data_IF_188036641061
#
_entry.id   IF_188036641061
#
_cell.length_a   1.000
_cell.length_b   1.000
_cell.length_c   1.000
_cell.angle_alpha   90.00
_cell.angle_beta   90.00
_cell.angle_gamma   90.00
#
_symmetry.space_group_name_H-M   'P 1'
#
loop_
_entity.id
_entity.type
_entity.pdbx_description
1 polymer ?
#
# COMPACT_ATOMS: atom_id res chain seq x y z
N UNK A 1 20.37 9.34 3.36
CA UNK A 1 19.01 10.30 4.27
C UNK A 1 17.93 9.64 3.41
N UNK A 2 17.34 8.77 4.17
CA UNK A 2 15.82 8.05 3.95
C UNK A 2 14.85 9.60 4.75
N UNK A 3 14.49 10.33 3.58
CA UNK A 3 13.68 11.44 4.64
C UNK A 3 12.12 10.73 4.58
N UNK A 4 11.54 9.26 4.99
CA UNK A 4 10.47 8.87 5.30
C UNK A 4 9.67 10.09 6.65
N UNK A 5 9.46 11.19 5.68
CA UNK A 5 8.68 12.14 7.02
C UNK A 5 7.55 11.37 7.79
N UNK A 6 7.46 10.95 8.84
CA UNK A 6 6.76 10.51 9.84
C UNK A 6 5.44 10.79 9.26
N UNK A 7 4.62 9.71 8.92
CA UNK A 7 2.88 9.65 8.32
C UNK A 7 2.62 10.81 9.51
N UNK A 8 1.75 11.95 8.96
CA UNK A 8 1.46 12.71 9.24
C UNK A 8 0.01 11.68 9.57
N UNK A 9 -0.24 11.26 11.01
CA UNK A 9 -1.43 10.33 11.78
C UNK A 9 -2.74 10.45 11.32
N UNK A 10 -3.48 10.21 10.59
CA UNK A 10 -4.83 10.36 9.94
C UNK A 10 -5.39 11.46 10.92
N UNK A 11 -5.80 11.89 10.73
CA UNK A 11 -6.53 12.94 12.24
C UNK A 11 -8.74 12.43 12.31
N UNK A 12 -8.88 11.81 10.85
CA UNK A 12 -9.90 11.31 11.31
C UNK A 12 -10.26 10.03 12.02
N UNK A 13 -8.95 9.06 12.35
CA UNK A 13 -8.74 8.06 13.43
C UNK A 13 -7.59 8.05 14.10
N UNK A 14 -7.04 9.20 14.64
CA UNK A 14 -6.03 9.63 15.88
C UNK A 14 -6.71 8.98 16.92
N UNK A 15 -7.83 8.72 16.97
CA UNK A 15 -8.03 7.89 18.92
C UNK A 15 -7.99 6.35 18.36
N UNK A 16 -8.15 6.17 17.50
CA UNK A 16 -8.03 4.30 16.98
C UNK A 16 -6.23 4.03 17.10
N UNK A 17 -6.35 2.92 18.64
CA UNK A 17 -4.54 2.91 19.12
C UNK A 17 -4.46 1.84 18.02
N UNK A 18 -3.12 1.80 17.57
CA UNK A 18 -1.91 1.30 16.55
C UNK A 18 -0.94 0.90 17.79
N UNK A 19 -0.49 -0.15 17.52
CA UNK A 19 0.74 -0.94 17.64
C UNK A 19 1.80 -0.56 17.39
N UNK A 20 2.84 -0.57 18.54
CA UNK A 20 3.96 0.78 18.41
C UNK A 20 5.33 -0.36 18.51
N UNK A 21 5.13 -1.52 18.99
CA UNK A 21 6.51 -2.40 19.21
C UNK A 21 7.41 -3.39 18.17
N UNK A 22 7.22 -2.49 16.67
CA UNK A 22 7.45 -3.31 15.69
C UNK A 22 8.99 -2.77 15.58
N UNK A 23 10.41 -3.52 15.76
CA UNK A 23 11.31 -3.30 14.90
C UNK A 23 11.32 -2.90 13.29
N UNK A 24 11.27 -1.86 12.93
CA UNK A 24 11.26 -1.13 11.62
C UNK A 24 12.37 -1.97 11.25
N UNK A 25 12.54 -2.47 10.14
CA UNK A 25 13.90 -3.00 8.88
C UNK A 25 13.53 -3.07 7.53
N UNK A 26 14.71 -2.36 6.70
CA UNK A 26 14.54 -2.77 5.33
C UNK A 26 14.72 -4.13 4.73
N UNK A 27 14.22 -4.04 3.78
CA UNK A 27 14.39 -5.62 3.11
C UNK A 27 15.42 -5.35 2.17
N UNK A 28 16.38 -6.57 1.52
CA UNK A 28 16.93 -6.80 0.62
C UNK A 28 16.03 -6.77 -0.79
N UNK A 29 16.65 -5.53 -1.43
CA UNK A 29 15.77 -5.77 -3.27
C UNK A 29 16.57 -6.21 -4.17
N UNK A 30 15.86 -6.67 -4.79
CA UNK A 30 15.98 -7.57 -6.50
C UNK A 30 15.10 -7.45 -7.28
N UNK A 31 15.18 -7.53 -8.71
CA UNK A 31 14.29 -7.33 -9.64
C UNK A 31 14.38 -8.82 -10.53
N UNK A 32 13.79 -9.56 -10.46
CA UNK A 32 13.48 -11.00 -11.36
C UNK A 32 12.15 -10.77 -12.18
N UNK A 33 12.78 -10.99 -13.38
CA UNK A 33 11.74 -10.59 -14.78
C UNK A 33 10.94 -9.08 -14.40
N UNK A 34 11.99 -8.22 -13.72
CA UNK A 34 10.70 -6.86 -14.10
C UNK A 34 10.19 -6.90 -12.72
N UNK A 35 9.81 -8.18 -12.22
CA UNK A 35 9.18 -7.37 -10.43
C UNK A 35 10.51 -7.44 -9.21
N UNK A 36 9.58 -6.33 -8.45
CA UNK A 36 10.49 -6.50 -7.38
C UNK A 36 10.52 -7.15 -6.59
N UNK A 37 11.16 -7.92 -5.83
CA UNK A 37 11.24 -8.89 -4.94
C UNK A 37 11.72 -8.07 -3.45
N UNK A 38 11.68 -8.11 -2.54
CA UNK A 38 11.88 -7.99 -1.21
C UNK A 38 11.92 -9.31 -0.50
N UNK A 39 13.13 -9.31 0.84
CA UNK A 39 13.27 -10.40 1.11
C UNK A 39 14.19 -9.87 2.54
N UNK A 40 13.27 -10.54 3.55
CA UNK A 40 14.04 -10.89 4.98
C UNK A 40 14.24 -11.57 5.46
N UNK A 41 15.75 -11.47 6.46
CA UNK A 41 16.39 -12.58 7.11
C UNK A 41 15.88 -11.75 8.71
N UNK A 42 15.16 -12.77 9.25
CA UNK A 42 15.30 -12.23 10.73
C UNK A 42 15.07 -13.38 12.28
N UNK A 43 16.03 -12.96 13.38
CA UNK A 43 15.79 -13.92 14.16
C UNK A 43 14.63 -13.78 14.81
N UNK A 44 14.26 -14.28 15.76
CA UNK A 44 13.22 -14.84 17.03
C UNK A 44 12.91 -12.82 16.78
N UNK A 45 11.26 -12.75 16.97
CA UNK A 45 10.69 -11.05 17.26
C UNK A 45 9.81 -10.76 16.23
N UNK A 46 9.55 -9.10 16.92
CA UNK A 46 8.75 -8.68 15.81
C UNK A 46 8.92 -7.40 14.95
N UNK A 47 8.83 -7.41 13.55
CA UNK A 47 9.06 -6.71 12.51
C UNK A 47 8.09 -5.80 11.67
N UNK A 48 8.47 -4.58 11.42
CA UNK A 48 7.79 -3.96 10.16
C UNK A 48 9.14 -3.58 9.14
N UNK A 49 7.98 -3.58 8.06
CA UNK A 49 9.32 -3.56 6.69
C UNK A 49 8.77 -2.13 6.91
N UNK A 50 9.79 -1.19 6.23
CA UNK A 50 9.59 0.02 5.90
C UNK A 50 8.87 0.64 4.26
N UNK A 51 9.50 -0.57 3.42
CA UNK A 51 8.69 -0.08 2.44
C UNK A 51 7.66 -0.57 2.47
N UNK A 52 6.82 -1.93 2.76
CA UNK A 52 5.86 -2.44 2.15
C UNK A 52 4.66 -2.35 3.33
N UNK A 53 5.53 -1.78 4.75
CA UNK A 53 4.31 -1.63 5.88
C UNK A 53 4.01 -3.15 6.56
N UNK A 54 4.27 -4.14 5.83
CA UNK A 54 4.09 -5.59 6.13
C UNK A 54 5.01 -5.71 7.75
N UNK A 55 4.14 -6.59 8.55
CA UNK A 55 4.44 -6.73 10.33
C UNK A 55 4.60 -8.05 10.46
N UNK A 56 5.34 -8.18 10.94
CA UNK A 56 5.03 -9.86 11.47
C UNK A 56 6.11 -10.49 12.32
N UNK A 57 5.73 -11.73 13.28
CA UNK A 57 5.88 -12.04 14.29
C UNK A 57 6.51 -13.55 13.83
N UNK A 58 8.02 -13.80 14.24
CA UNK A 58 8.64 -15.04 14.09
C UNK A 58 8.93 -15.87 15.69
N UNK A 59 9.06 -16.68 16.14
CA UNK A 59 9.68 -17.31 17.59
C UNK A 59 10.71 -17.83 16.97
N UNK A 60 11.12 -18.09 15.88
CA UNK A 60 12.40 -18.60 15.81
C UNK A 60 13.48 -17.97 14.19
N UNK A 61 13.94 -18.17 13.98
CA UNK A 61 14.99 -17.71 12.66
C UNK A 61 14.04 -17.71 11.35
N UNK A 62 13.24 -16.77 10.46
CA UNK A 62 13.03 -16.69 9.21
C UNK A 62 13.53 -16.37 7.97
N UNK A 63 13.08 -16.77 7.04
CA UNK A 63 13.79 -16.04 5.52
C UNK A 63 12.42 -16.29 5.20
N UNK A 64 11.84 -14.69 5.01
CA UNK A 64 10.89 -14.42 4.10
C UNK A 64 10.92 -13.44 2.40
N UNK A 65 9.86 -13.82 1.74
CA UNK A 65 10.20 -13.20 0.39
C UNK A 65 8.88 -13.20 0.04
N UNK A 66 8.82 -11.45 -0.95
CA UNK A 66 7.88 -11.23 -1.38
C UNK A 66 7.79 -10.51 -2.11
N UNK A 67 6.44 -9.95 -2.80
CA UNK A 67 6.45 -9.43 -3.85
C UNK A 67 5.14 -8.39 -3.89
N UNK A 68 4.65 -7.47 -4.32
CA UNK A 68 3.55 -6.84 -4.91
C UNK A 68 2.74 -7.43 -6.17
N UNK A 69 2.02 -8.02 -5.90
CA UNK A 69 1.29 -7.88 -7.61
C UNK A 69 -0.05 -7.02 -7.76
N UNK A 70 -0.09 -7.35 -8.88
CA UNK A 70 -1.35 -6.44 -9.56
C UNK A 70 -2.82 -7.13 -9.27
N UNK A 71 -4.32 -6.43 -8.82
CA UNK A 71 -4.92 -6.56 -8.74
C UNK A 71 -6.04 -6.48 -9.81
N UNK A 72 -5.42 -6.00 -10.69
CA UNK A 72 -6.77 -5.98 -12.20
C UNK A 72 -7.43 -7.83 -12.42
N UNK A 73 -6.39 -8.83 -12.29
CA UNK A 73 -7.09 -9.80 -12.67
C UNK A 73 -7.97 -10.68 -11.96
N UNK A 74 -7.76 -9.88 -10.88
CA UNK A 74 -8.98 -10.66 -9.93
C UNK A 74 -10.02 -9.19 -9.50
N UNK A 75 -10.25 -7.84 -9.94
CA UNK A 75 -11.26 -7.20 -10.28
C UNK A 75 -12.58 -7.65 -10.40
N UNK A 76 -12.97 -8.37 -11.47
CA UNK A 76 -14.18 -9.35 -11.46
C UNK A 76 -14.66 -9.86 -10.81
N UNK A 77 -13.54 -11.48 -10.41
CA UNK A 77 -13.78 -11.88 -9.56
C UNK A 77 -14.02 -11.08 -8.17
N UNK A 78 -13.87 -9.96 -7.41
CA UNK A 78 -13.95 -9.43 -6.33
C UNK A 78 -15.61 -8.94 -6.74
N UNK A 79 -15.91 -8.28 -7.46
CA UNK A 79 -17.53 -7.70 -7.72
C UNK A 79 -18.18 -8.90 -7.49
N UNK A 80 -17.76 -10.20 -8.52
CA UNK A 80 -18.99 -11.06 -8.12
C UNK A 80 -19.10 -11.54 -7.06
N UNK A 81 -17.92 -11.51 -5.95
CA UNK A 81 -18.13 -12.41 -4.75
C UNK A 81 -18.56 -10.61 -3.73
N UNK A 82 -18.82 -9.54 -4.19
CA UNK A 82 -18.97 -8.13 -3.24
C UNK A 82 -18.33 -7.96 -2.50
N UNK A 83 -16.87 -7.87 -2.53
CA UNK A 83 -16.04 -7.46 -2.18
C UNK A 83 -15.03 -6.14 -3.16
N UNK A 84 -14.47 -5.29 -2.57
CA UNK A 84 -13.67 -4.49 -3.27
C UNK A 84 -12.03 -4.42 -2.16
N UNK A 85 -10.89 -4.34 -3.02
CA UNK A 85 -9.47 -4.13 -2.50
C UNK A 85 -9.54 -3.27 -1.17
N UNK A 86 -9.08 -4.06 0.32
CA UNK A 86 -8.74 -3.20 1.62
C UNK A 86 -7.04 -2.96 1.96
N UNK A 87 -6.20 -3.50 0.73
CA UNK A 87 -4.67 -3.62 1.37
C UNK A 87 -3.93 -3.68 -0.60
N UNK A 88 -2.72 -3.95 -0.60
CA UNK A 88 -1.85 -4.68 -1.50
C UNK A 88 -2.09 -6.01 -1.34
N UNK A 89 -2.54 -6.73 -2.47
CA UNK A 89 -1.74 -8.10 -3.16
C UNK A 89 -0.54 -8.26 -2.77
N UNK A 90 -0.43 -9.27 -1.69
CA UNK A 90 1.32 -9.79 -1.12
C UNK A 90 1.23 -11.33 -1.64
N UNK A 91 2.28 -11.41 -2.54
CA UNK A 91 2.77 -12.94 -2.90
C UNK A 91 3.64 -13.21 -1.68
N UNK A 92 3.62 -13.58 -0.86
CA UNK A 92 4.44 -14.43 0.17
C UNK A 92 4.98 -15.77 0.22
N UNK A 93 6.27 -15.76 0.33
CA UNK A 93 6.86 -17.37 0.60
C UNK A 93 7.90 -17.26 1.81
N UNK A 94 7.70 -18.43 2.09
CA UNK A 94 8.83 -18.51 3.32
C UNK A 94 9.94 -19.72 2.38
N UNK A 95 11.25 -18.86 2.87
CA UNK A 95 12.51 -20.26 2.74
C UNK A 95 12.51 -20.72 3.95
N UNK A 96 12.30 -20.21 5.01
CA UNK A 96 12.51 -21.06 5.95
C UNK A 96 12.04 -20.36 7.26
N UNK A 97 11.46 -21.71 8.17
CA UNK A 97 10.75 -21.40 9.10
C UNK A 97 9.22 -20.68 8.65
N UNK A 98 8.67 -20.55 10.08
CA UNK A 98 7.01 -19.99 9.85
C UNK A 98 6.46 -18.85 10.64
N UNK A 99 5.60 -18.28 10.38
CA UNK A 99 5.26 -16.73 11.46
C UNK A 99 4.53 -17.26 12.13
N UNK A 100 4.50 -16.31 13.18
CA UNK A 100 3.12 -16.76 14.49
C UNK A 100 2.12 -15.78 14.27
N UNK A 101 2.23 -14.50 13.11
CA UNK A 101 1.29 -13.86 13.05
C UNK A 101 2.05 -12.67 12.04
N UNK A 102 1.05 -12.17 11.33
CA UNK A 102 1.20 -11.26 9.97
C UNK A 102 0.38 -10.48 10.37
N UNK A 103 0.56 -9.17 9.95
CA UNK A 103 -0.16 -8.08 10.13
C UNK A 103 -0.10 -7.68 8.22
N UNK A 104 -1.40 -7.92 7.89
CA UNK A 104 -1.20 -7.00 6.21
C UNK A 104 -2.00 -5.71 6.65
N UNK A 105 -1.14 -4.66 5.71
CA UNK A 105 -1.75 -3.34 5.67
C UNK A 105 -2.81 -2.87 4.90
N UNK A 106 -3.91 -2.18 5.30
CA UNK A 106 -5.15 -2.08 4.63
C UNK A 106 -5.16 -0.47 4.90
N UNK A 107 -5.73 0.43 3.68
CA UNK A 107 -6.09 1.44 3.61
C UNK A 107 -7.39 2.06 4.22
N UNK A 108 -8.00 1.36 4.47
CA UNK A 108 -9.10 1.84 5.32
C UNK A 108 -9.27 2.34 6.46
N UNK A 109 -9.67 3.54 6.75
CA UNK A 109 -10.15 4.22 7.87
C UNK A 109 -10.88 4.07 8.56
N UNK A 110 -10.63 3.53 9.73
CA UNK A 110 -11.63 3.33 10.95
C UNK A 110 -12.37 4.49 11.80
N UNK A 111 -12.19 5.50 11.46
CA UNK A 111 -12.33 6.24 12.33
C UNK A 111 -13.52 6.75 12.41
N UNK A 112 -14.42 6.82 11.25
CA UNK A 112 -15.88 7.12 11.50
C UNK A 112 -16.68 6.17 11.07
N UNK A 113 -16.40 4.96 11.25
CA UNK A 113 -16.71 3.76 11.31
C UNK A 113 -16.28 2.56 11.94
N UNK A 114 -15.82 2.18 12.98
CA UNK A 114 -15.73 0.94 13.66
C UNK A 114 -16.18 0.15 13.18
N UNK A 115 -16.94 -0.34 12.94
CA UNK A 115 -17.70 -1.84 12.73
C UNK A 115 -16.83 -1.99 10.89
N UNK A 116 -16.18 -1.21 10.53
CA UNK A 116 -15.85 -1.94 9.45
C UNK A 116 -14.36 -2.80 9.40
N UNK A 117 -14.75 -3.24 10.86
CA UNK A 117 -13.42 -4.19 11.05
C UNK A 117 -14.70 -5.16 10.74
N UNK A 118 -15.39 -5.76 11.28
CA UNK A 118 -15.98 -6.90 10.53
C UNK A 118 -16.51 -7.38 9.37
N UNK A 119 -16.14 -5.96 8.51
CA UNK A 119 -16.83 -5.97 6.95
C UNK A 119 -15.67 -6.63 6.15
N UNK A 120 -14.49 -6.68 6.57
CA UNK A 120 -12.76 -7.25 6.34
C UNK A 120 -12.92 -8.72 6.50
N UNK A 121 -12.29 -9.42 5.26
CA UNK A 121 -11.49 -10.47 5.22
C UNK A 121 -10.11 -10.67 4.18
N UNK A 122 -9.45 -11.65 4.74
CA UNK A 122 -8.21 -12.09 4.35
C UNK A 122 -9.02 -13.05 2.76
N UNK A 123 -8.39 -12.72 1.54
CA UNK A 123 -8.44 -13.14 0.49
C UNK A 123 -7.06 -14.45 0.27
N UNK A 124 -7.07 -14.86 0.30
CA UNK A 124 -5.88 -16.26 -0.58
C UNK A 124 -6.11 -16.49 -1.85
N UNK A 125 -5.02 -16.36 -2.59
CA UNK A 125 -5.26 -16.66 -3.76
C UNK A 125 -4.42 -18.02 -3.91
N UNK A 126 -5.27 -18.78 -4.92
CA UNK A 126 -4.57 -20.23 -4.74
C UNK A 126 -4.10 -20.38 -6.44
N UNK A 127 -4.28 -21.65 -6.84
CA UNK A 127 -3.85 -22.02 -8.07
C UNK A 127 -5.30 -22.75 -8.62
N UNK A 128 -6.13 -22.95 -8.00
CA UNK A 128 -7.31 -23.31 -8.33
C UNK A 128 -8.95 -22.04 -7.89
N UNK A 129 -8.35 -20.96 -7.87
CA UNK A 129 -9.76 -20.22 -6.98
C UNK A 129 -9.31 -19.30 -6.02
N UNK A 130 -9.42 -18.64 -5.19
CA UNK A 130 -9.42 -18.27 -4.13
C UNK A 130 -10.38 -18.64 -3.02
N UNK A 131 -9.53 -18.15 -1.58
CA UNK A 131 -10.15 -18.57 -0.48
C UNK A 131 -10.41 -17.77 0.72
N UNK A 132 -11.52 -17.12 1.19
CA UNK A 132 -11.46 -16.31 2.50
C UNK A 132 -11.20 -16.81 3.55
N UNK A 133 -10.40 -16.41 4.63
CA UNK A 133 -10.00 -16.04 5.85
C UNK A 133 -10.96 -15.00 6.88
N UNK A 134 -11.05 -15.28 7.86
CA UNK A 134 -11.50 -14.48 8.96
C UNK A 134 -10.45 -13.69 9.22
N UNK A 135 -10.67 -11.98 9.17
CA UNK A 135 -9.55 -11.51 9.95
C UNK A 135 -9.11 -11.87 11.61
N UNK A 136 -8.07 -11.88 12.45
CA UNK A 136 -8.17 -12.14 13.89
C UNK A 136 -8.37 -10.77 14.70
N UNK A 137 -7.95 -9.80 14.02
CA UNK A 137 -7.64 -8.63 14.91
C UNK A 137 -7.39 -7.75 13.45
N UNK A 138 -8.51 -6.86 13.51
CA UNK A 138 -8.26 -5.16 13.05
C UNK A 138 -7.76 -4.58 13.93
N UNK A 139 -6.71 -3.75 13.34
CA UNK A 139 -6.00 -2.21 13.94
C UNK A 139 -6.09 -1.47 12.78
N UNK A 140 -5.30 0.13 13.65
CA UNK A 140 -5.70 1.39 12.73
C UNK A 140 -5.24 1.30 11.72
N UNK A 141 -4.16 0.02 10.93
CA UNK A 141 -3.33 0.27 9.66
C UNK A 141 -3.19 -1.29 9.35
N UNK A 142 -3.61 -2.37 10.23
CA UNK A 142 -3.31 -3.41 9.53
C UNK A 142 -4.63 -4.64 9.91
N UNK A 143 -4.92 -5.73 9.26
CA UNK A 143 -5.65 -6.39 10.06
C UNK A 143 -4.57 -8.06 10.08
N UNK A 144 -4.62 -8.54 11.17
CA UNK A 144 -3.89 -9.27 11.78
C UNK A 144 -4.33 -10.71 11.84
N UNK A 145 -3.59 -11.90 10.91
CA UNK A 145 -3.95 -13.12 11.00
C UNK A 145 -3.21 -13.93 11.69
N UNK A 146 -3.47 -15.37 12.76
CA UNK A 146 -2.28 -15.97 13.34
C UNK A 146 -2.29 -17.55 12.04
N UNK A 147 -0.58 -17.66 12.51
CA UNK A 147 -0.22 -19.18 11.67
C UNK A 147 -0.34 -19.17 10.18
N UNK A 148 -0.34 -18.26 9.60
CA UNK A 148 -0.77 -17.37 8.10
C UNK A 148 -0.07 -18.67 7.03
N UNK A 149 -0.91 -19.13 6.39
CA UNK A 149 -0.95 -20.31 5.10
C UNK A 149 -0.24 -19.50 3.85
N UNK A 150 0.52 -19.48 3.46
CA UNK A 150 1.28 -18.66 2.42
C UNK A 150 0.96 -18.68 0.75
N UNK A 151 0.57 -17.87 0.30
CA UNK A 151 -0.19 -17.32 -1.02
C UNK A 151 -0.03 -16.00 -1.19
N UNK A 152 -0.83 -15.50 -2.05
CA UNK A 152 -0.67 -14.15 -2.76
C UNK A 152 -2.02 -13.77 -1.70
N UNK A 153 -1.65 -13.07 -0.78
CA UNK A 153 -2.97 -12.38 0.00
C UNK A 153 -2.62 -11.11 0.08
N UNK A 154 -4.32 -10.92 1.06
CA UNK A 154 -4.58 -9.23 0.97
C UNK A 154 -5.70 -8.97 1.95
N UNK A 155 -5.64 -8.49 2.14
CA UNK A 155 -7.23 -7.98 2.79
C UNK A 155 -8.28 -7.01 1.97
N UNK A 156 -9.65 -7.10 1.88
CA UNK A 156 -10.34 -7.70 1.13
C UNK A 156 -11.57 -6.62 1.97
N UNK A 157 -12.67 -6.07 1.63
CA UNK A 157 -14.24 -5.24 2.08
C UNK A 157 -15.19 -5.38 1.54
N UNK A 158 -16.02 -6.14 2.29
CA UNK A 158 -17.77 -6.12 1.64
C UNK A 158 -18.19 -5.24 0.93
N UNK A 159 -18.79 -4.44 0.30
CA UNK A 159 -19.13 -4.14 -1.08
C UNK A 159 -19.94 -3.50 -0.75
N UNK A 160 -21.04 -4.22 -0.05
CA UNK A 160 -22.50 -3.66 0.19
C UNK A 160 -21.95 -2.45 1.42
N UNK A 161 -21.16 -1.86 2.28
CA UNK A 161 -20.77 -1.05 3.24
C UNK A 161 -19.29 0.03 2.50
N UNK A 162 -19.03 -0.67 0.98
CA UNK A 162 -17.99 -0.02 0.81
C UNK A 162 -18.20 1.30 0.04
N UNK A 163 -19.70 1.74 -0.48
CA UNK A 163 -20.20 3.48 -1.11
C UNK A 163 -19.76 4.29 0.16
N UNK A 164 -19.47 4.22 0.95
CA UNK A 164 -19.40 5.27 2.26
C UNK A 164 -18.29 5.08 3.04
N UNK A 165 -16.97 4.56 2.94
CA UNK A 165 -15.87 4.38 3.51
C UNK A 165 -14.84 5.09 3.02
N UNK A 166 -14.21 5.87 4.26
CA UNK A 166 -13.30 6.61 4.39
C UNK A 166 -11.88 5.76 4.27
N UNK A 167 -10.88 6.40 3.25
CA UNK A 167 -9.78 5.62 3.41
C UNK A 167 -8.73 6.93 3.08
N UNK A 168 -7.32 6.18 3.61
CA UNK A 168 -6.26 6.88 3.64
C UNK A 168 -5.74 6.98 2.34
N UNK A 169 -5.46 8.08 2.05
CA UNK A 169 -4.81 8.38 0.95
C UNK A 169 -3.39 9.24 0.47
N UNK A 170 -2.64 8.63 -0.56
CA UNK A 170 -1.17 9.05 -0.80
C UNK A 170 -1.53 10.54 -1.97
N UNK A 171 -0.86 10.99 -2.29
CA UNK A 171 -0.74 12.40 -2.67
C UNK A 171 0.79 12.28 -3.38
N UNK A 172 0.79 12.01 -4.87
CA UNK A 172 2.21 11.98 -5.34
C UNK A 172 2.18 13.20 -6.06
N UNK A 173 2.86 14.22 -6.51
CA UNK A 173 3.22 15.00 -7.45
C UNK A 173 5.18 14.44 -8.55
N UNK A 174 4.41 14.72 -9.63
CA UNK A 174 5.43 14.48 -10.55
C UNK A 174 5.65 15.63 -11.57
N UNK A 175 6.98 16.03 -11.48
CA UNK A 175 6.93 16.95 -12.74
C UNK A 175 8.37 16.44 -13.81
N UNK A 176 8.18 16.82 -15.34
CA UNK A 176 8.72 16.36 -15.96
C UNK A 176 9.08 17.69 -17.57
N UNK A 177 9.92 18.17 -17.53
CA UNK A 177 10.46 19.30 -18.72
C UNK A 177 10.75 18.11 -20.20
N UNK A 178 9.66 18.64 -20.99
CA UNK A 178 9.84 18.16 -22.52
C UNK A 178 9.73 19.33 -23.47
N UNK A 179 11.38 19.56 -24.13
CA UNK A 179 11.45 20.82 -24.89
C UNK A 179 11.10 21.59 -23.95
N UNK A 180 9.97 22.88 -24.35
CA UNK A 180 10.22 24.02 -23.22
C UNK A 180 8.79 23.96 -22.80
N UNK A 181 8.19 22.86 -22.58
CA UNK A 181 7.05 22.27 -21.84
C UNK A 181 7.20 21.44 -20.24
N UNK A 182 6.54 22.22 -19.49
CA UNK A 182 6.63 21.65 -18.10
C UNK A 182 5.17 20.86 -18.05
N UNK A 183 5.48 19.65 -17.83
CA UNK A 183 4.38 18.67 -18.12
C UNK A 183 4.38 17.80 -16.92
N UNK A 184 3.29 18.27 -15.39
CA UNK A 184 2.85 17.96 -14.18
C UNK A 184 2.06 16.78 -14.32
N UNK A 185 1.96 15.59 -13.08
CA UNK A 185 1.15 14.98 -13.08
C UNK A 185 0.85 14.93 -11.52
N UNK A 186 -0.20 14.43 -10.65
CA UNK A 186 -1.09 14.46 -9.88
C UNK A 186 -1.86 13.54 -9.55
N UNK A 187 -1.31 12.57 -8.71
CA UNK A 187 -2.00 10.73 -8.39
C UNK A 187 -2.69 11.24 -6.85
N UNK A 188 -3.95 10.56 -7.02
CA UNK A 188 -4.46 10.59 -5.85
C UNK A 188 -5.31 9.44 -5.81
N UNK A 189 -4.39 8.17 -4.93
CA UNK A 189 -5.09 6.79 -4.31
C UNK A 189 -4.99 6.52 -3.40
N UNK A 190 -6.06 5.24 -2.89
CA UNK A 190 -5.97 4.77 -1.67
C UNK A 190 -4.58 4.46 -0.78
N UNK A 191 -4.01 4.43 0.39
CA UNK A 191 -2.25 4.41 0.30
C UNK A 191 -2.21 2.84 0.93
N UNK A 192 -1.60 2.48 -0.75
CA UNK A 192 -1.25 1.45 -0.51
C UNK A 192 -0.20 1.13 -1.24
N UNK A 193 1.35 0.74 -0.47
CA UNK A 193 2.30 0.67 -0.95
C UNK A 193 2.59 -0.22 -2.19
N UNK A 194 2.04 -0.73 -2.84
CA UNK A 194 2.36 -1.21 -3.87
C UNK A 194 2.21 -0.38 -5.11
N UNK A 195 0.90 0.09 -5.17
CA UNK A 195 0.63 1.32 -6.01
C UNK A 195 1.34 2.70 -5.96
N UNK A 196 1.83 2.98 -5.01
CA UNK A 196 3.48 4.36 -4.41
C UNK A 196 4.65 3.48 -5.51
N UNK A 197 4.50 2.17 -5.45
CA UNK A 197 5.84 1.80 -6.17
C UNK A 197 5.94 1.40 -7.14
N UNK A 198 4.67 1.08 -8.48
CA UNK A 198 3.97 1.38 -9.38
C UNK A 198 4.44 2.68 -10.07
N UNK A 199 3.90 3.67 -9.38
CA UNK A 199 3.96 5.24 -9.84
C UNK A 199 5.34 5.73 -9.47
N UNK A 200 5.64 5.35 -8.53
CA UNK A 200 7.61 5.78 -9.04
C UNK A 200 7.84 5.15 -9.74
N UNK A 201 8.17 3.89 -10.21
CA UNK A 201 8.86 3.03 -11.02
C UNK A 201 8.51 3.32 -12.56
N UNK A 202 7.06 3.92 -12.82
CA UNK A 202 6.26 4.38 -14.01
C UNK A 202 7.17 6.07 -14.12
N UNK A 203 7.52 6.70 -13.02
CA UNK A 203 7.65 8.51 -13.39
C UNK A 203 9.43 8.21 -13.53
N UNK A 204 9.97 7.36 -12.77
CA UNK A 204 11.06 6.90 -12.89
C UNK A 204 11.80 6.61 -14.68
N UNK A 205 11.13 5.96 -15.20
CA UNK A 205 11.28 5.20 -16.27
C UNK A 205 10.66 6.65 -17.54
N UNK A 206 9.94 7.42 -17.47
CA UNK A 206 9.78 8.73 -18.16
C UNK A 206 10.64 9.69 -18.02
N UNK A 207 11.45 9.80 -17.08
CA UNK A 207 12.32 10.57 -16.80
C UNK A 207 11.96 11.41 -15.00
N UNK A 208 10.63 11.59 -15.09
CA UNK A 208 10.06 12.55 -14.21
C UNK A 208 10.46 12.74 -12.41
N UNK A 209 10.77 13.79 -12.18
CA UNK A 209 11.13 14.22 -10.60
C UNK A 209 9.79 14.28 -10.27
N UNK A 210 9.86 13.58 -8.62
CA UNK A 210 9.40 13.65 -7.57
C UNK A 210 9.29 15.03 -6.61
N UNK A 211 7.92 16.22 -6.58
CA UNK A 211 8.19 16.79 -5.61
C UNK A 211 6.92 16.48 -4.21
N UNK A 212 8.40 16.92 -3.22
CA UNK A 212 7.63 16.55 -2.53
C UNK A 212 6.14 17.18 -1.84
N UNK A 213 5.27 16.89 -1.19
CA UNK A 213 4.33 17.25 -0.79
C UNK A 213 3.60 16.67 0.41
N UNK A 214 2.81 17.72 1.05
CA UNK A 214 1.79 17.04 2.25
C UNK A 214 0.92 15.91 1.69
N UNK A 215 0.65 14.63 2.67
CA UNK A 215 -0.55 14.08 2.44
C UNK A 215 -1.51 14.87 3.00
N UNK A 216 -2.63 14.06 2.23
CA UNK A 216 -4.02 14.91 2.87
C UNK A 216 -4.02 14.15 4.46
N UNK A 217 -4.64 15.44 5.75
CA UNK A 217 -4.25 15.33 6.92
C UNK A 217 -5.58 14.58 7.67
N UNK A 218 -6.81 13.96 6.78
CA UNK A 218 -8.22 13.34 7.11
C UNK A 218 -8.08 12.24 5.84
N UNK A 219 -8.97 11.42 5.45
CA UNK A 219 -9.67 10.53 5.29
C UNK A 219 -10.70 10.83 3.82
N UNK A 220 -10.56 10.51 3.04
CA UNK A 220 -11.49 10.50 1.73
C UNK A 220 -12.28 8.81 1.86
N UNK A 221 -13.11 9.79 1.24
CA UNK A 221 -15.08 8.74 0.44
C UNK A 221 -14.05 8.47 -0.84
N UNK A 222 -13.06 7.49 -1.05
CA UNK A 222 -13.11 7.18 -2.24
C UNK A 222 -13.17 6.05 -2.94
N UNK A 223 -14.22 5.92 -4.36
CA UNK A 223 -14.78 5.13 -4.78
C UNK A 223 -13.71 4.37 -5.64
N UNK A 224 -12.42 4.97 -6.43
CA UNK A 224 -11.61 4.31 -7.08
C UNK A 224 -10.10 5.21 -6.95
N UNK A 225 -9.13 4.87 -7.71
CA UNK A 225 -7.75 5.49 -7.51
C UNK A 225 -8.29 6.51 -9.19
N UNK A 226 -7.57 7.95 -8.82
CA UNK A 226 -7.63 9.01 -10.23
C UNK A 226 -6.05 9.35 -10.00
N UNK A 227 -5.83 9.54 -11.36
CA UNK A 227 -5.11 10.05 -11.76
C UNK A 227 -5.37 11.51 -12.64
N UNK A 228 -4.61 12.71 -11.54
CA UNK A 228 -5.55 13.77 -11.93
C UNK A 228 -4.26 14.59 -13.20
N UNK A 229 -4.65 14.51 -14.26
CA UNK A 229 -3.85 15.27 -15.19
C UNK A 229 -4.19 16.78 -15.14
N UNK A 230 -3.08 17.63 -14.81
CA UNK A 230 -3.55 18.61 -14.77
C UNK A 230 -2.83 19.06 -16.27
N UNK A 231 -3.79 19.50 -16.72
CA UNK A 231 -3.98 19.82 -18.20
C UNK A 231 -3.25 21.16 -18.80
N UNK A 232 -2.90 22.11 -17.94
CA UNK A 232 -1.96 23.38 -18.06
C UNK A 232 -0.51 23.17 -17.86
N UNK A 233 -0.31 22.50 -19.11
CA UNK A 233 0.84 22.31 -19.51
C UNK A 233 2.10 23.79 -19.46
N UNK A 234 2.60 24.46 -18.98
CA UNK A 234 2.91 25.81 -18.98
C UNK A 234 4.50 25.46 -19.58
N UNK A 235 4.43 26.36 -20.74
CA UNK A 235 5.49 26.84 -21.80
C UNK A 235 6.92 27.87 -20.29
N UNK A 236 7.78 26.78 -20.36
CA UNK A 236 8.73 27.81 -19.43
C UNK A 236 9.92 29.06 -20.23
N UNK A 237 8.82 29.93 -20.63
CA UNK A 237 9.76 30.79 -21.82
C UNK A 237 10.83 31.62 -20.66
N UNK A 238 12.02 31.75 -20.39
CA UNK A 238 13.15 32.44 -19.75
C UNK A 238 12.93 33.64 -19.73
N UNK A 239 12.80 34.68 -18.83
CA UNK A 239 12.30 36.11 -18.82
C UNK A 239 13.54 36.56 -19.45
N UNK A 240 13.34 37.48 -20.54
CA UNK A 240 14.24 38.37 -21.59
C UNK A 240 14.61 39.53 -20.50
N UNK A 241 15.59 39.24 -19.52
CA UNK A 241 16.74 40.51 -18.62
C UNK A 241 17.20 41.51 -19.98
N UNK A 242 16.83 42.63 -20.40
CA UNK A 242 17.72 43.88 -20.88
C UNK A 242 18.37 44.26 -20.10
N UNK A 243 19.80 44.33 -20.30
CA UNK A 243 21.05 45.07 -19.92
C UNK A 243 21.10 46.20 -20.91
#
# INVERSE_FOLDING_TARGET
MSDYGIPQSCKTCDHVEDSTHWLQIEPLTSTVQGVTMFRHRTPKGSYECTVSGLRWLCERDVILKYHFRNWDPYSHLLKDMQYRQGGPLLDITMELGELEEVHLPHFVCLGTNPSLRNEMKILHVEEHGVSLEEVHEVTRFHAKILHPKFSAISVILRYIFSWKVDVHCELMLYLTVKRETLISRLYLFPSNRGQIQAVKQQEMSEGSKRILITNPEQSFKLNSSFRLNIPCSTSINPQVQFQ
#
